data_IF_089390557757
#
_entry.id   IF_089390557757
#
_cell.length_a   1.000
_cell.length_b   1.000
_cell.length_c   1.000
_cell.angle_alpha   90.00
_cell.angle_beta   90.00
_cell.angle_gamma   90.00
#
_symmetry.space_group_name_H-M   'P 1'
#
loop_
_entity.id
_entity.type
_entity.pdbx_description
1 polymer ?
#
# COMPACT_ATOMS: atom_id res chain seq x y z
N UNK A 1 0.45 9.01 62.10
CA UNK A 1 1.74 9.45 61.07
C UNK A 1 2.09 8.37 60.79
N UNK A 2 2.26 8.26 59.24
CA UNK A 2 2.80 7.54 58.16
C UNK A 2 4.00 8.08 57.66
N UNK A 3 5.04 7.71 57.28
CA UNK A 3 6.26 8.72 56.58
C UNK A 3 5.93 8.55 54.86
N UNK A 4 6.86 8.95 54.29
CA UNK A 4 6.56 9.32 52.72
C UNK A 4 7.10 8.26 51.75
N UNK A 5 6.27 8.14 50.88
CA UNK A 5 7.19 6.60 49.56
C UNK A 5 8.02 7.55 49.21
N UNK A 6 9.56 7.21 48.60
CA UNK A 6 10.81 7.53 47.61
C UNK A 6 9.79 7.01 46.79
N UNK A 7 10.13 8.43 45.84
CA UNK A 7 9.54 8.04 44.26
C UNK A 7 11.80 7.72 43.50
N UNK A 8 11.44 6.81 42.68
CA UNK A 8 12.53 6.48 42.20
C UNK A 8 12.26 6.84 40.38
N UNK A 9 13.29 8.13 40.32
CA UNK A 9 13.36 8.40 38.95
C UNK A 9 14.72 7.47 38.45
N UNK A 10 14.32 6.38 36.86
CA UNK A 10 15.72 6.13 36.31
C UNK A 10 16.03 6.81 34.92
N UNK A 11 16.92 7.90 34.87
CA UNK A 11 17.65 8.04 33.75
C UNK A 11 17.54 7.68 32.40
N UNK A 12 16.65 7.64 31.11
CA UNK A 12 16.72 7.33 29.91
C UNK A 12 18.43 7.11 29.28
N UNK A 13 19.12 7.04 29.25
CA UNK A 13 20.85 6.82 28.38
C UNK A 13 20.25 6.63 27.27
N UNK A 14 20.67 7.27 25.96
CA UNK A 14 20.63 7.37 24.57
C UNK A 14 21.82 6.56 24.65
N UNK A 15 22.21 5.60 23.71
CA UNK A 15 23.51 4.83 23.31
C UNK A 15 23.10 5.13 21.96
N UNK A 16 23.84 6.03 20.76
CA UNK A 16 24.10 6.10 19.51
C UNK A 16 25.45 4.97 19.45
N UNK A 17 25.10 4.25 18.32
CA UNK A 17 26.44 3.10 18.34
C UNK A 17 26.94 3.59 16.73
N UNK A 18 27.86 4.28 16.53
CA UNK A 18 28.31 4.55 14.91
C UNK A 18 29.22 3.41 14.80
N UNK A 19 29.20 2.28 14.14
CA UNK A 19 30.04 1.35 13.26
C UNK A 19 30.50 2.01 12.22
N UNK A 20 32.14 2.81 12.33
CA UNK A 20 32.63 3.36 11.05
C UNK A 20 33.49 1.68 10.93
N UNK A 21 33.12 1.14 9.54
CA UNK A 21 34.29 -0.14 8.81
C UNK A 21 35.15 0.62 7.88
N UNK A 22 36.42 0.99 8.52
CA UNK A 22 37.52 0.98 7.53
C UNK A 22 38.12 0.20 6.40
N UNK A 23 38.20 0.23 5.66
CA UNK A 23 38.79 -0.91 4.57
C UNK A 23 39.99 -0.30 3.59
N UNK A 24 41.12 -0.73 4.23
CA UNK A 24 42.12 -0.47 3.82
C UNK A 24 42.85 -0.99 1.83
N UNK A 25 43.46 -0.19 1.35
CA UNK A 25 43.84 0.07 0.07
C UNK A 25 44.75 -0.53 0.64
N UNK A 26 45.46 -1.69 -0.36
CA UNK A 26 46.59 -2.69 -1.09
C UNK A 26 46.91 -2.27 -2.63
N UNK A 27 47.52 -1.24 -2.93
CA UNK A 27 48.05 -1.52 -3.84
C UNK A 27 48.94 -2.35 -4.85
N UNK A 28 49.10 -3.01 -5.74
CA UNK A 28 49.43 -3.71 -6.05
C UNK A 28 49.71 -3.21 -8.13
N UNK A 29 50.60 -2.84 -8.85
CA UNK A 29 50.38 -2.66 -10.15
C UNK A 29 51.43 -3.76 -10.55
N UNK A 30 50.84 -3.67 -11.63
CA UNK A 30 51.79 -4.78 -13.34
C UNK A 30 50.87 -4.44 -14.46
N UNK A 31 51.99 -3.37 -15.35
CA UNK A 31 52.22 -3.13 -16.38
C UNK A 31 51.61 -4.28 -17.87
N UNK A 32 50.59 -3.66 -18.20
CA UNK A 32 50.31 -4.42 -19.72
C UNK A 32 49.90 -3.32 -21.29
N UNK A 33 50.34 -2.99 -21.83
CA UNK A 33 50.40 -2.29 -23.51
C UNK A 33 49.06 -2.10 -23.55
N UNK A 34 48.63 -0.78 -24.04
CA UNK A 34 47.66 -0.09 -24.90
C UNK A 34 47.37 -0.72 -26.20
N UNK A 35 45.91 -1.31 -26.47
CA UNK A 35 45.37 -1.27 -27.85
C UNK A 35 44.34 -0.14 -27.71
N UNK A 36 44.61 1.10 -28.56
CA UNK A 36 43.75 1.60 -28.56
C UNK A 36 42.66 1.28 -29.31
N UNK A 37 41.16 0.95 -29.13
CA UNK A 37 39.72 0.76 -30.20
C UNK A 37 39.07 1.75 -29.92
N UNK A 38 39.24 2.79 -30.70
CA UNK A 38 38.23 4.00 -30.94
C UNK A 38 36.48 2.98 -30.65
N UNK A 39 35.48 2.96 -29.70
CA UNK A 39 34.46 2.55 -30.07
C UNK A 39 33.64 3.56 -29.67
N UNK A 40 32.95 4.26 -30.72
CA UNK A 40 32.23 5.77 -30.75
C UNK A 40 31.02 4.87 -29.60
N UNK A 41 31.09 6.10 -28.62
CA UNK A 41 29.90 5.98 -27.90
C UNK A 41 28.61 6.67 -28.81
N UNK A 42 27.97 5.92 -29.15
CA UNK A 42 26.18 6.54 -29.32
C UNK A 42 25.24 6.54 -28.11
N UNK A 43 25.38 7.71 -28.06
CA UNK A 43 24.14 8.31 -26.83
C UNK A 43 23.02 8.09 -27.75
N UNK A 44 22.62 6.99 -27.06
CA UNK A 44 21.03 6.46 -27.52
C UNK A 44 20.12 7.61 -26.80
N UNK A 45 19.73 8.30 -27.47
CA UNK A 45 18.50 9.36 -27.05
C UNK A 45 17.23 8.67 -26.52
N UNK A 46 16.89 8.03 -25.18
CA UNK A 46 15.68 7.51 -25.07
C UNK A 46 14.72 8.40 -25.86
N UNK A 47 14.14 7.32 -26.66
CA UNK A 47 12.75 7.96 -27.48
C UNK A 47 11.47 8.43 -26.00
N UNK A 48 11.22 9.75 -25.82
CA UNK A 48 9.84 9.06 -25.16
C UNK A 48 8.84 8.51 -25.49
N UNK A 49 8.56 7.22 -24.58
CA UNK A 49 7.50 6.52 -24.83
C UNK A 49 6.03 7.31 -25.86
N UNK A 50 5.15 6.12 -26.47
CA UNK A 50 4.53 7.39 -26.54
C UNK A 50 3.26 7.59 -26.30
N UNK A 51 2.77 9.03 -26.52
CA UNK A 51 2.16 9.47 -25.84
C UNK A 51 0.41 8.43 -24.90
N UNK A 52 0.34 9.05 -24.05
CA UNK A 52 -1.21 8.20 -23.83
C UNK A 52 -2.03 8.54 -25.08
N UNK A 53 -2.42 7.41 -26.00
CA UNK A 53 -3.40 7.82 -26.49
C UNK A 53 -4.85 8.32 -26.05
N UNK A 54 -4.92 10.20 -27.06
CA UNK A 54 -6.20 10.46 -26.46
C UNK A 54 -7.35 9.92 -26.77
N UNK A 55 -7.59 8.69 -26.79
CA UNK A 55 -8.80 7.81 -26.75
C UNK A 55 -9.26 8.34 -25.85
N UNK A 56 -10.51 9.42 -25.88
CA UNK A 56 -11.84 9.42 -25.19
C UNK A 56 -13.01 8.86 -25.30
N UNK A 57 -12.97 7.57 -24.46
CA UNK A 57 -14.22 7.23 -24.08
C UNK A 57 -14.58 8.16 -22.87
N UNK A 58 -15.99 8.95 -23.64
CA UNK A 58 -16.88 9.53 -22.27
C UNK A 58 -16.23 8.70 -21.04
N UNK A 59 -15.50 10.06 -20.54
CA UNK A 59 -14.77 9.52 -18.95
C UNK A 59 -15.55 8.67 -18.36
N UNK A 60 -14.68 7.69 -18.07
CA UNK A 60 -15.16 6.55 -17.36
C UNK A 60 -14.16 6.56 -15.84
N UNK A 61 -15.18 6.59 -15.17
CA UNK A 61 -15.00 6.95 -13.60
C UNK A 61 -14.17 5.38 -13.33
N UNK A 62 -12.54 5.10 -12.96
CA UNK A 62 -12.31 3.88 -13.17
C UNK A 62 -12.92 3.51 -11.70
N UNK A 63 -13.02 3.88 -11.07
CA UNK A 63 -14.05 3.00 -9.90
C UNK A 63 -15.74 2.37 -10.21
N UNK A 64 -16.30 2.51 -11.29
CA UNK A 64 -17.33 2.53 -12.23
C UNK A 64 -18.15 0.72 -11.73
N UNK A 65 -17.50 0.18 -11.51
CA UNK A 65 -17.32 -1.16 -10.94
C UNK A 65 -17.53 -1.69 -9.43
N UNK A 66 -16.51 -0.56 -8.77
CA UNK A 66 -16.61 -0.43 -7.17
C UNK A 66 -17.80 -0.07 -6.45
N UNK A 67 -19.09 0.19 -7.09
CA UNK A 67 -20.36 0.00 -6.50
C UNK A 67 -20.96 -0.70 -5.68
N UNK A 68 -21.88 -0.20 -4.66
CA UNK A 68 -22.51 -0.83 -4.03
C UNK A 68 -22.96 -2.25 -4.49
N UNK A 69 -23.22 -3.50 -4.22
CA UNK A 69 -23.66 -4.46 -4.48
C UNK A 69 -23.63 -5.24 -5.94
N UNK A 70 -21.89 -4.45 -6.75
CA UNK A 70 -21.62 -4.61 -7.93
C UNK A 70 -20.87 -5.78 -7.70
N UNK A 71 -21.53 -6.85 -7.17
CA UNK A 71 -19.95 -7.93 -6.99
C UNK A 71 -19.57 -9.20 -8.43
N UNK A 72 -18.24 -9.57 -8.48
CA UNK A 72 -18.16 -10.36 -9.18
C UNK A 72 -19.06 -11.85 -8.84
N UNK A 73 -19.99 -12.24 -9.64
CA UNK A 73 -20.27 -13.74 -9.69
C UNK A 73 -19.31 -14.36 -8.87
N UNK A 74 -18.29 -15.06 -8.88
CA UNK A 74 -17.54 -15.31 -8.04
C UNK A 74 -17.27 -15.20 -6.33
N UNK A 75 -17.34 -13.68 -6.18
CA UNK A 75 -17.54 -13.53 -4.70
C UNK A 75 -19.27 -13.34 -4.24
N UNK A 76 -20.10 -13.65 -4.64
CA UNK A 76 -21.46 -13.03 -4.06
C UNK A 76 -22.05 -13.85 -3.33
N UNK A 77 -21.20 -15.24 -2.92
CA UNK A 77 -21.96 -16.02 -1.91
C UNK A 77 -20.64 -15.75 -0.65
N UNK A 78 -19.74 -15.44 -0.92
CA UNK A 78 -18.66 -15.29 0.14
C UNK A 78 -19.10 -14.28 1.61
N UNK A 79 -18.51 -14.77 2.67
CA UNK A 79 -18.78 -14.49 3.91
C UNK A 79 -18.80 -12.66 3.99
N UNK A 80 -19.04 -11.96 4.65
CA UNK A 80 -19.18 -10.69 5.07
C UNK A 80 -17.63 -10.73 6.29
N UNK A 81 -16.69 -10.93 6.17
CA UNK A 81 -15.81 -10.61 6.73
C UNK A 81 -14.37 -9.81 6.34
N UNK A 82 -13.43 -9.74 7.71
CA UNK A 82 -12.53 -8.82 7.37
C UNK A 82 -10.98 -9.42 7.99
N UNK A 83 -10.09 -8.98 7.22
CA UNK A 83 -9.13 -10.58 7.40
C UNK A 83 -7.83 -9.13 7.81
N UNK A 84 -7.23 -9.70 9.24
CA UNK A 84 -6.42 -8.51 9.61
C UNK A 84 -5.12 -8.96 9.99
N UNK A 85 -4.20 -8.49 9.40
CA UNK A 85 -2.63 -9.08 9.47
C UNK A 85 -1.82 -8.19 10.75
N UNK A 86 -1.70 -9.31 11.98
CA UNK A 86 -0.79 -8.51 12.71
C UNK A 86 0.57 -9.03 12.81
N UNK A 87 0.99 -7.68 12.40
CA UNK A 87 2.49 -8.19 12.14
C UNK A 87 3.46 -8.08 13.16
N UNK A 88 3.12 -7.97 14.52
CA UNK A 88 4.02 -7.89 15.49
C UNK A 88 3.29 -9.42 16.21
N UNK A 89 2.28 -10.11 16.23
CA UNK A 89 1.88 -11.14 16.62
C UNK A 89 1.85 -12.58 16.02
N UNK A 90 2.47 -12.56 14.24
CA UNK A 90 2.42 -13.16 13.19
C UNK A 90 1.16 -13.97 13.44
N UNK A 91 -0.16 -12.97 13.35
CA UNK A 91 -1.23 -14.51 13.32
C UNK A 91 -2.17 -13.04 12.18
N UNK A 92 -3.36 -13.65 11.59
CA UNK A 92 -4.70 -13.42 11.55
C UNK A 92 -5.93 -13.51 12.33
N UNK A 93 -5.81 -12.18 12.38
CA UNK A 93 -7.92 -12.44 12.81
C UNK A 93 -8.82 -12.30 11.90
N UNK A 94 -9.69 -12.80 12.08
CA UNK A 94 -10.93 -12.81 11.12
C UNK A 94 -11.86 -12.34 12.00
N UNK A 95 -12.59 -10.93 11.15
CA UNK A 95 -13.64 -10.35 12.05
C UNK A 95 -15.16 -10.51 11.26
N UNK A 96 -16.36 -10.99 11.65
CA UNK A 96 -17.64 -10.48 11.32
C UNK A 96 -17.83 -9.12 11.07
N UNK A 97 -17.86 -8.54 10.02
CA UNK A 97 -18.67 -7.42 9.59
C UNK A 97 -20.45 -7.17 10.15
N UNK A 98 -20.74 -8.43 10.42
CA UNK A 98 -22.29 -8.51 11.28
C UNK A 98 -22.13 -8.31 12.26
N UNK A 99 -20.83 -8.98 13.26
CA UNK A 99 -21.35 -9.09 14.52
C UNK A 99 -19.90 -8.07 15.28
N UNK A 100 -19.10 -7.61 14.29
CA UNK A 100 -18.21 -7.16 14.87
C UNK A 100 -17.41 -7.52 15.88
N UNK A 101 -17.25 -9.38 15.79
CA UNK A 101 -16.72 -9.50 16.84
C UNK A 101 -15.56 -10.50 15.78
N UNK A 102 -13.76 -11.21 16.29
CA UNK A 102 -13.63 -12.08 15.66
C UNK A 102 -14.09 -13.90 16.35
N UNK A 103 -13.72 -14.28 14.58
CA UNK A 103 -14.89 -15.73 14.43
C UNK A 103 -13.72 -16.68 14.14
N UNK A 104 -12.41 -16.08 13.85
CA UNK A 104 -11.48 -17.05 14.00
C UNK A 104 -10.19 -16.29 13.92
N UNK A 105 -9.16 -16.90 14.27
CA UNK A 105 -7.46 -16.23 14.49
C UNK A 105 -6.47 -17.22 13.58
N UNK A 106 -5.71 -17.06 13.39
CA UNK A 106 -4.90 -18.32 13.04
C UNK A 106 -3.42 -17.41 12.36
N UNK A 107 -2.07 -18.61 12.67
CA UNK A 107 -0.84 -18.19 12.84
C UNK A 107 -0.45 -18.17 11.18
N UNK A 108 0.21 -17.27 11.28
CA UNK A 108 1.36 -17.05 9.69
C UNK A 108 2.60 -17.09 9.51
N UNK A 109 3.22 -16.89 8.65
CA UNK A 109 4.72 -16.21 8.79
C UNK A 109 5.27 -15.42 9.01
N UNK A 110 6.36 -14.60 9.69
CA UNK A 110 6.34 -13.60 10.59
C UNK A 110 6.28 -12.00 9.78
N UNK A 111 5.97 -11.58 10.46
CA UNK A 111 5.68 -10.19 10.00
C UNK A 111 4.71 -10.10 8.78
N UNK A 112 3.50 -10.61 9.26
CA UNK A 112 2.29 -10.11 8.04
C UNK A 112 2.06 -8.52 7.89
N UNK A 113 1.95 -8.10 6.31
CA UNK A 113 1.86 -6.52 6.14
C UNK A 113 -0.02 -6.64 6.04
N UNK A 114 0.14 -6.99 4.67
CA UNK A 114 -1.23 -7.14 4.26
C UNK A 114 -2.07 -8.53 3.70
N UNK A 115 -3.29 -8.36 3.80
CA UNK A 115 -3.95 -9.17 3.16
C UNK A 115 -4.43 -8.99 1.83
N UNK A 116 -4.30 -9.45 0.51
CA UNK A 116 -4.46 -9.10 -0.67
C UNK A 116 -5.10 -9.66 -1.07
N UNK A 117 -6.26 -9.30 -2.10
CA UNK A 117 -7.27 -10.66 -2.71
C UNK A 117 -6.36 -10.82 -4.54
N UNK A 118 -6.43 -11.73 -4.66
CA UNK A 118 -5.88 -12.28 -6.25
C UNK A 118 -6.75 -11.45 -7.27
N UNK A 119 -6.34 -11.70 -8.41
CA UNK A 119 -6.89 -10.70 -9.32
C UNK A 119 -8.62 -11.45 -10.19
N UNK A 120 -8.19 -12.77 -10.03
CA UNK A 120 -9.10 -13.70 -10.03
C UNK A 120 -10.56 -13.60 -8.64
N UNK A 121 -10.27 -13.03 -7.48
CA UNK A 121 -10.69 -13.54 -6.37
C UNK A 121 -11.30 -14.35 -6.07
N UNK A 122 -10.70 -15.14 -6.63
CA UNK A 122 -10.46 -16.97 -5.77
C UNK A 122 -9.76 -16.93 -4.38
N UNK A 123 -8.73 -16.33 -4.17
CA UNK A 123 -7.78 -16.72 -2.92
C UNK A 123 -7.80 -15.11 -2.15
N UNK A 124 -7.08 -14.81 -0.82
CA UNK A 124 -6.86 -14.25 -0.46
C UNK A 124 -5.05 -14.27 -0.20
N UNK A 125 -4.33 -13.26 -0.49
CA UNK A 125 -2.90 -13.39 0.34
C UNK A 125 -2.65 -13.10 1.44
N UNK A 126 -1.83 -13.62 2.55
CA UNK A 126 -1.44 -12.91 3.82
C UNK A 126 0.00 -12.38 3.13
N UNK A 127 0.75 -11.35 2.99
CA UNK A 127 2.21 -11.39 2.31
C UNK A 127 3.24 -10.90 3.74
N UNK A 128 3.37 -12.29 4.35
CA UNK A 128 4.11 -12.29 4.95
C UNK A 128 5.95 -11.78 4.74
N UNK A 129 5.82 -10.66 5.19
CA UNK A 129 6.98 -10.07 4.59
C UNK A 129 8.69 -10.71 4.97
N UNK A 130 8.78 -10.92 6.68
CA UNK A 130 9.89 -11.50 6.91
C UNK A 130 9.57 -12.75 7.01
N UNK A 131 8.56 -13.50 7.17
CA UNK A 131 8.61 -14.30 6.88
C UNK A 131 8.97 -15.30 5.32
N UNK A 132 9.03 -14.85 3.91
CA UNK A 132 9.42 -15.16 2.93
C UNK A 132 8.44 -15.77 2.26
N UNK A 133 7.03 -15.52 2.11
CA UNK A 133 6.15 -16.59 1.81
C UNK A 133 4.71 -15.95 1.99
N UNK A 134 4.04 -16.18 1.32
CA UNK A 134 2.47 -15.73 0.54
C UNK A 134 1.75 -16.95 1.96
N UNK A 135 0.38 -16.62 2.44
CA UNK A 135 -0.01 -17.46 3.27
C UNK A 135 -1.54 -17.21 2.18
N UNK A 136 -1.78 -18.32 1.97
CA UNK A 136 -3.50 -18.03 0.64
C UNK A 136 -4.47 -18.31 1.68
N UNK A 137 -5.50 -18.25 1.33
CA UNK A 137 -6.85 -17.96 2.39
C UNK A 137 -7.58 -18.35 1.75
N UNK A 138 -8.72 -19.40 1.74
CA UNK A 138 -10.23 -19.69 0.92
C UNK A 138 -10.90 -18.57 1.42
N UNK A 139 -11.41 -17.63 0.73
CA UNK A 139 -11.88 -16.47 1.25
C UNK A 139 -13.53 -16.98 1.55
N UNK A 140 -13.81 -18.16 0.96
CA UNK A 140 -15.63 -18.74 1.17
C UNK A 140 -15.33 -19.74 2.50
N UNK A 141 -14.60 -19.76 2.68
CA UNK A 141 -14.40 -20.67 4.41
C UNK A 141 -13.93 -19.80 5.47
N UNK A 142 -12.48 -18.69 5.07
CA UNK A 142 -11.91 -18.03 5.90
C UNK A 142 -10.72 -19.09 6.82
N UNK A 143 -10.24 -19.99 5.78
CA UNK A 143 -9.54 -20.77 6.26
C UNK A 143 -7.86 -20.77 5.55
N UNK A 144 -7.26 -20.52 6.12
CA UNK A 144 -5.64 -20.92 5.87
C UNK A 144 -5.40 -21.71 5.28
N UNK A 145 -4.67 -21.67 3.65
CA UNK A 145 -3.58 -22.99 3.12
C UNK A 145 -1.95 -23.16 3.79
N UNK A 146 -1.33 -23.78 2.54
CA UNK A 146 -0.24 -23.74 2.76
C UNK A 146 0.43 -22.65 2.29
N UNK A 147 1.80 -22.08 3.37
CA UNK A 147 2.29 -20.96 2.36
C UNK A 147 3.04 -21.46 1.00
N UNK A 148 3.22 -20.31 0.52
CA UNK A 148 3.77 -20.32 -0.88
C UNK A 148 5.53 -19.44 -0.76
N UNK A 149 6.49 -20.33 -1.12
CA UNK A 149 7.69 -19.81 -0.53
C UNK A 149 7.68 -18.50 -2.02
N UNK A 150 7.99 -17.16 -1.18
CA UNK A 150 8.46 -15.67 -1.99
C UNK A 150 9.19 -14.81 -0.83
N UNK A 151 9.82 -14.55 -1.91
CA UNK A 151 10.84 -13.79 -1.11
C UNK A 151 10.30 -11.84 -0.54
N UNK A 152 10.42 -11.54 0.21
CA UNK A 152 10.06 -10.30 0.68
C UNK A 152 9.06 -9.69 0.38
N UNK A 153 7.89 -10.35 0.29
CA UNK A 153 6.57 -10.10 0.08
C UNK A 153 6.00 -8.93 0.92
N UNK A 154 6.74 -7.32 1.13
CA UNK A 154 5.72 -6.48 2.14
C UNK A 154 4.29 -6.24 1.28
N UNK A 155 4.67 -6.04 0.05
CA UNK A 155 2.82 -6.23 -1.01
C UNK A 155 2.75 -6.83 -2.24
N UNK A 156 1.44 -6.73 -2.50
CA UNK A 156 1.28 -7.64 -3.52
C UNK A 156 -0.04 -7.11 -4.27
N UNK A 157 0.13 -7.15 -5.83
CA UNK A 157 -0.62 -6.33 -6.53
C UNK A 157 -0.50 -6.99 -7.72
N UNK A 158 -1.23 -6.83 -8.84
CA UNK A 158 -1.70 -7.71 -10.16
C UNK A 158 -1.64 -6.60 -11.32
N UNK A 159 -1.38 -6.73 -12.72
CA UNK A 159 -1.25 -5.91 -13.50
C UNK A 159 -2.50 -6.01 -13.91
N UNK A 160 -3.61 -4.72 -14.89
CA UNK A 160 -4.88 -4.71 -15.24
C UNK A 160 -4.77 -5.25 -16.07
N UNK A 161 -4.12 -6.35 -16.84
CA UNK A 161 -4.37 -7.27 -17.64
C UNK A 161 -4.41 -8.76 -17.21
N UNK A 162 -4.47 -8.75 -15.51
CA UNK A 162 -3.93 -10.51 -14.95
C UNK A 162 -2.66 -10.89 -15.30
N UNK A 163 -1.87 -10.53 -16.32
CA UNK A 163 -0.95 -11.35 -16.67
C UNK A 163 0.25 -11.49 -15.27
N UNK A 164 0.65 -10.61 -15.13
CA UNK A 164 1.43 -10.60 -13.61
C UNK A 164 0.97 -10.17 -12.24
N UNK A 165 1.16 -11.22 -11.23
CA UNK A 165 1.91 -10.67 -9.80
C UNK A 165 2.51 -9.75 -10.08
N UNK A 166 2.45 -8.90 -8.92
CA UNK A 166 3.65 -8.00 -8.36
C UNK A 166 3.90 -7.85 -7.22
N UNK A 167 4.90 -8.86 -7.10
CA UNK A 167 5.73 -8.70 -5.56
C UNK A 167 5.90 -7.44 -5.10
N UNK A 168 5.72 -6.48 -4.39
CA UNK A 168 7.00 -5.58 -3.69
C UNK A 168 7.83 -6.08 -2.94
N UNK A 169 8.92 -6.38 -3.24
CA UNK A 169 10.12 -6.35 -2.36
C UNK A 169 11.08 -5.16 -1.51
N UNK A 170 10.49 -4.99 -0.78
CA UNK A 170 10.60 -3.52 -0.25
C UNK A 170 12.51 -3.54 0.32
N UNK A 171 12.90 -4.32 1.23
CA UNK A 171 13.93 -4.72 1.45
C UNK A 171 14.98 -5.10 0.54
N UNK A 172 14.83 -5.22 -1.00
CA UNK A 172 15.48 -5.90 -1.81
C UNK A 172 15.60 -4.79 -2.78
N UNK A 173 14.48 -3.99 -2.65
CA UNK A 173 14.27 -2.88 -3.98
C UNK A 173 14.16 -3.25 -5.02
N UNK A 174 13.03 -3.94 -4.91
CA UNK A 174 12.96 -5.10 -6.27
C UNK A 174 11.12 -4.67 -6.54
N UNK A 175 11.36 -5.02 -7.49
CA UNK A 175 9.49 -5.80 -8.20
C UNK A 175 9.89 -6.69 -8.99
N UNK A 176 8.86 -8.02 -8.27
CA UNK A 176 9.04 -9.19 -8.92
C UNK A 176 7.61 -9.26 -9.47
N UNK A 177 7.99 -9.60 -11.13
CA UNK A 177 7.20 -9.88 -11.71
C UNK A 177 6.64 -11.67 -11.20
N UNK A 178 5.63 -11.78 -11.27
CA UNK A 178 5.29 -13.19 -11.34
C UNK A 178 3.95 -13.71 -11.82
N UNK A 179 3.74 -15.35 -12.08
CA UNK A 179 2.38 -15.85 -12.69
C UNK A 179 1.59 -15.77 -11.15
N UNK A 180 0.32 -15.24 -11.57
CA UNK A 180 -0.60 -15.03 -10.91
C UNK A 180 -1.15 -15.89 -10.38
N UNK A 181 -1.08 -16.88 -11.05
CA UNK A 181 -1.68 -18.68 -10.40
C UNK A 181 -0.59 -19.09 -9.56
N UNK A 182 0.30 -18.96 -9.43
CA UNK A 182 1.45 -20.14 -9.18
C UNK A 182 2.52 -19.42 -8.52
N UNK A 183 2.66 -17.92 -8.33
CA UNK A 183 3.37 -17.10 -7.68
C UNK A 183 4.85 -17.51 -8.04
N UNK A 184 5.18 -18.33 -9.25
CA UNK A 184 6.34 -18.54 -9.85
C UNK A 184 7.18 -17.39 -10.48
N UNK A 185 8.11 -16.61 -9.94
CA UNK A 185 9.13 -15.59 -10.42
C UNK A 185 9.21 -15.93 -12.39
N UNK A 186 9.14 -15.01 -12.44
CA UNK A 186 8.86 -14.93 -14.23
C UNK A 186 10.17 -13.59 -14.35
N UNK A 187 10.30 -12.24 -13.89
CA UNK A 187 10.99 -11.37 -13.91
C UNK A 187 11.26 -10.59 -12.55
N UNK A 188 11.92 -10.34 -12.62
CA UNK A 188 12.73 -8.95 -11.43
C UNK A 188 13.38 -7.87 -11.81
N UNK A 189 12.61 -6.65 -11.64
CA UNK A 189 13.26 -5.53 -12.02
C UNK A 189 13.55 -4.49 -10.61
N UNK A 190 14.94 -4.20 -10.54
CA UNK A 190 15.55 -3.67 -9.82
C UNK A 190 15.33 -2.26 -9.64
N UNK A 191 14.83 -1.62 -8.70
CA UNK A 191 14.60 0.19 -8.38
C UNK A 191 15.74 0.28 -7.13
N UNK A 192 16.75 0.69 -7.42
CA UNK A 192 17.67 1.00 -6.48
C UNK A 192 17.52 2.37 -5.67
N UNK A 193 16.81 3.39 -6.25
CA UNK A 193 16.77 4.69 -6.64
C UNK A 193 15.41 4.77 -5.71
N UNK A 194 14.46 3.69 -5.04
CA UNK A 194 13.51 3.37 -4.76
C UNK A 194 13.49 3.15 -3.57
N UNK A 195 14.20 3.79 -2.33
CA UNK A 195 14.58 3.29 -1.16
C UNK A 195 12.95 2.86 -0.57
N UNK A 196 12.70 1.72 -0.11
CA UNK A 196 11.16 1.45 0.31
C UNK A 196 10.31 1.74 -0.49
N UNK A 197 10.43 1.04 -1.73
CA UNK A 197 9.37 0.51 -2.39
C UNK A 197 8.18 0.08 -1.47
N UNK A 198 7.21 0.34 -2.08
CA UNK A 198 5.90 0.47 -1.33
C UNK A 198 4.40 0.26 -1.32
N UNK A 199 3.74 1.31 -1.82
CA UNK A 199 2.17 1.20 -2.45
C UNK A 199 2.47 1.93 -3.76
N UNK A 200 1.09 0.63 -4.89
CA UNK A 200 1.22 1.44 -5.89
C UNK A 200 -0.11 1.46 -6.49
N UNK A 201 -0.54 2.32 -7.66
CA UNK A 201 -1.83 2.11 -8.48
C UNK A 201 -1.08 2.48 -10.03
N UNK A 202 -2.28 2.18 -10.46
CA UNK A 202 -2.27 2.08 -11.88
C UNK A 202 -2.60 2.58 -12.65
N UNK A 203 -2.35 3.40 -13.79
CA UNK A 203 -3.42 4.24 -15.08
C UNK A 203 -4.16 3.12 -15.22
N UNK A 204 -5.01 4.61 -15.66
CA UNK A 204 -6.79 4.09 -16.30
C UNK A 204 -5.97 3.56 -16.70
N UNK A 205 -5.63 4.01 -18.07
CA UNK A 205 -5.61 2.35 -19.43
C UNK A 205 -5.01 1.42 -19.08
N UNK A 206 -4.23 1.10 -17.72
CA UNK A 206 -3.51 -0.21 -17.13
C UNK A 206 -2.15 -0.32 -17.58
N UNK A 207 -1.22 0.48 -18.47
CA UNK A 207 -0.34 0.84 -19.37
C UNK A 207 0.73 0.86 -17.88
N UNK A 208 0.65 1.94 -17.17
CA UNK A 208 1.63 2.27 -16.33
C UNK A 208 1.53 1.93 -14.67
N UNK A 209 2.29 1.68 -13.58
CA UNK A 209 2.00 1.36 -12.13
C UNK A 209 3.08 3.27 -12.08
N UNK A 210 1.94 3.40 -10.62
CA UNK A 210 2.82 4.33 -10.03
C UNK A 210 3.49 3.94 -8.81
N UNK A 211 4.59 3.97 -8.24
CA UNK A 211 4.99 3.92 -6.87
C UNK A 211 5.37 4.26 -6.31
N UNK A 212 5.24 4.76 -4.87
CA UNK A 212 6.03 5.08 -3.76
C UNK A 212 7.26 5.07 -2.97
N UNK A 213 8.09 5.14 -2.78
CA UNK A 213 9.27 4.95 -2.42
C UNK A 213 9.66 6.06 -1.22
N UNK A 214 9.37 5.19 0.48
CA UNK A 214 8.88 5.47 1.49
C UNK A 214 10.08 6.79 2.09
N UNK A 215 11.14 5.90 2.09
CA UNK A 215 12.25 6.29 2.49
C UNK A 215 13.27 7.02 1.56
N UNK A 216 13.03 7.55 0.46
CA UNK A 216 13.39 8.01 -0.43
C UNK A 216 13.09 9.62 -0.79
N UNK A 217 11.66 9.41 -0.22
CA UNK A 217 10.99 10.35 -0.58
C UNK A 217 10.41 10.89 -2.56
N UNK A 218 10.30 9.75 -2.99
CA UNK A 218 10.32 9.53 -4.50
C UNK A 218 8.96 8.80 -4.54
N UNK A 219 8.82 9.00 -6.06
CA UNK A 219 7.76 8.14 -6.68
C UNK A 219 8.18 7.66 -7.94
N UNK A 220 8.20 6.51 -8.39
CA UNK A 220 8.46 6.30 -9.85
C UNK A 220 7.00 5.52 -10.66
N UNK A 221 7.68 6.07 -12.20
CA UNK A 221 6.33 5.43 -13.13
C UNK A 221 7.31 4.61 -13.96
N UNK A 222 6.19 3.48 -13.96
CA UNK A 222 7.15 1.97 -14.33
C UNK A 222 6.01 1.45 -15.17
N UNK A 223 6.56 1.10 -16.88
CA UNK A 223 5.83 0.59 -17.72
C UNK A 223 5.71 -0.71 -17.65
N UNK A 224 4.41 -1.06 -17.87
CA UNK A 224 4.10 -2.61 -17.47
C UNK A 224 4.36 -3.66 -18.51
N UNK A 225 4.31 -3.22 -19.47
CA UNK A 225 4.47 -3.76 -20.93
C UNK A 225 6.45 -4.04 -20.91
N UNK A 226 6.73 -2.75 -20.59
CA UNK A 226 8.36 -2.99 -20.95
C UNK A 226 9.23 -3.79 -19.55
N UNK A 227 8.64 -3.85 -18.45
CA UNK A 227 8.49 -4.00 -17.08
C UNK A 227 10.18 -3.33 -16.64
N UNK A 228 10.07 -1.80 -17.09
CA UNK A 228 10.92 -1.08 -16.78
C UNK A 228 10.62 0.05 -16.00
N UNK A 229 11.22 1.33 -15.43
CA UNK A 229 11.14 2.37 -14.55
C UNK A 229 11.49 3.17 -16.24
N UNK A 230 10.42 4.15 -15.55
CA UNK A 230 10.55 5.67 -17.32
C UNK A 230 10.44 6.80 -16.66
N UNK A 231 10.21 7.09 -15.49
CA UNK A 231 10.43 8.19 -14.74
C UNK A 231 10.46 7.96 -13.10
N UNK A 232 11.53 8.97 -12.54
CA UNK A 232 11.20 8.91 -11.20
C UNK A 232 10.81 9.97 -10.80
N UNK A 233 10.08 10.86 -9.88
CA UNK A 233 9.94 11.90 -9.25
C UNK A 233 10.34 12.43 -8.00
N UNK A 234 11.08 13.56 -7.83
CA UNK A 234 11.07 13.82 -6.43
C UNK A 234 9.91 14.59 -5.74
N UNK A 235 10.01 14.18 -4.34
CA UNK A 235 8.67 14.80 -3.85
C UNK A 235 9.31 15.58 -2.63
N UNK A 236 9.09 17.23 -2.06
CA UNK A 236 9.55 17.70 -1.48
C UNK A 236 11.35 17.73 -1.44
N UNK A 237 11.67 17.19 -2.18
CA UNK A 237 13.31 17.90 -2.07
C UNK A 237 13.89 17.12 -1.19
N UNK A 238 13.29 15.02 -1.35
CA UNK A 238 13.84 13.93 -0.70
C UNK A 238 13.25 14.12 0.91
N UNK A 239 12.81 15.11 1.08
CA UNK A 239 12.17 15.36 2.41
C UNK A 239 10.47 15.04 2.90
N UNK A 240 9.93 14.31 1.25
CA UNK A 240 8.47 13.18 1.72
C UNK A 240 9.07 11.96 2.87
N UNK A 241 7.95 11.25 3.00
CA UNK A 241 7.40 10.17 3.18
C UNK A 241 6.52 9.65 2.56
N UNK A 242 6.33 9.05 0.95
CA UNK A 242 5.15 8.59 0.65
C UNK A 242 4.66 7.22 0.55
N UNK A 243 3.18 7.57 1.01
CA UNK A 243 2.45 6.01 1.45
C UNK A 243 1.67 5.29 0.61
N UNK A 244 0.01 4.84 0.85
CA UNK A 244 -0.44 5.01 -0.13
C UNK A 244 -1.11 5.44 -1.15
N UNK A 245 -1.09 5.41 -2.78
CA UNK A 245 -1.01 5.66 -3.65
C UNK A 245 -2.52 5.38 -4.50
N UNK A 246 -3.39 6.39 -4.84
CA UNK A 246 -4.80 6.13 -5.26
C UNK A 246 -4.99 7.29 -6.60
N UNK A 247 -5.46 6.51 -8.03
CA UNK A 247 -5.71 7.42 -8.61
C UNK A 247 -7.22 7.80 -8.76
N UNK A 248 -7.44 9.55 -9.10
CA UNK A 248 -8.81 9.88 -8.89
C UNK A 248 -9.62 9.20 -9.66
N UNK A 249 -11.08 8.92 -9.62
CA UNK A 249 -12.62 8.64 -10.32
C UNK A 249 -11.79 8.83 -12.12
N UNK A 250 -11.79 10.26 -12.50
CA UNK A 250 -11.37 10.89 -13.81
C UNK A 250 -10.23 10.05 -14.26
N UNK A 251 -9.30 9.83 -13.72
CA UNK A 251 -7.72 8.95 -14.28
C UNK A 251 -6.93 10.16 -14.16
N UNK A 252 -7.49 11.62 -13.57
CA UNK A 252 -6.36 12.74 -14.37
C UNK A 252 -5.85 13.14 -13.09
N UNK A 253 -5.95 13.24 -11.47
CA UNK A 253 -5.07 13.23 -10.56
C UNK A 253 -4.08 11.50 -9.56
N UNK A 254 -3.26 11.66 -9.09
CA UNK A 254 -3.06 10.72 -8.80
C UNK A 254 -2.56 11.20 -7.33
N UNK A 255 -3.11 10.61 -6.05
CA UNK A 255 -2.98 11.40 -4.99
C UNK A 255 -2.57 9.97 -3.95
N UNK A 256 -0.94 10.87 -3.19
CA UNK A 256 0.02 9.86 -2.62
C UNK A 256 0.17 10.75 -1.41
N UNK A 257 -0.29 9.89 -0.58
CA UNK A 257 0.02 9.89 1.08
C UNK A 257 0.62 10.23 1.76
N UNK A 258 1.61 11.45 2.20
CA UNK A 258 3.10 11.64 3.03
C UNK A 258 2.59 11.92 4.21
N UNK A 259 3.27 11.03 5.02
CA UNK A 259 2.85 10.55 6.50
C UNK A 259 3.74 11.79 6.69
N UNK A 260 4.98 12.03 6.60
CA UNK A 260 5.52 13.46 6.89
C UNK A 260 5.41 14.70 6.80
N UNK A 261 4.64 14.62 6.12
CA UNK A 261 4.52 16.41 5.65
C UNK A 261 2.93 16.61 5.93
N UNK A 262 2.28 15.56 5.85
CA UNK A 262 0.46 15.43 6.88
C UNK A 262 -0.05 16.14 5.96
N UNK A 263 -0.13 15.15 4.71
CA UNK A 263 -1.39 15.78 3.35
C UNK A 263 -1.22 14.57 2.17
N UNK A 264 -1.37 15.16 1.39
CA UNK A 264 -1.47 14.36 -0.04
C UNK A 264 -1.11 14.92 -1.07
N UNK A 265 0.24 15.12 -1.99
CA UNK A 265 0.86 15.23 -3.15
C UNK A 265 -0.25 14.57 -4.28
N UNK A 266 -1.06 16.02 -4.99
CA UNK A 266 -1.57 15.64 -6.24
C UNK A 266 -0.40 15.87 -7.35
N UNK A 267 -0.56 14.68 -8.29
CA UNK A 267 0.60 14.33 -9.06
C UNK A 267 -0.31 14.25 -10.70
N UNK A 268 -0.45 14.97 -11.59
CA UNK A 268 -0.45 14.71 -12.86
C UNK A 268 0.09 13.46 -13.74
N UNK A 269 -0.60 12.20 -13.34
CA UNK A 269 -0.10 10.92 -13.80
C UNK A 269 0.55 11.07 -15.39
N UNK A 270 -0.12 12.32 -16.28
CA UNK A 270 0.62 11.80 -17.86
C UNK A 270 1.73 12.41 -17.68
N UNK A 271 1.86 13.75 -16.96
CA UNK A 271 3.12 14.85 -17.02
C UNK A 271 4.26 13.73 -16.27
N UNK A 272 3.82 13.32 -15.32
CA UNK A 272 4.14 12.84 -13.83
C UNK A 272 4.85 13.67 -13.27
N UNK A 273 4.16 14.77 -12.67
CA UNK A 273 4.21 16.01 -11.96
C UNK A 273 3.64 16.36 -11.16
N UNK A 274 3.97 17.14 -9.62
CA UNK A 274 3.71 17.59 -8.58
C UNK A 274 2.63 18.70 -9.46
N UNK A 275 1.46 18.81 -8.67
CA UNK A 275 0.23 19.77 -9.72
C UNK A 275 -0.32 20.51 -8.40
N UNK A 276 -0.23 20.11 -6.76
CA UNK A 276 -0.58 20.54 -5.85
C UNK A 276 -0.34 19.65 -4.32
N UNK A 277 -0.68 20.31 -3.49
CA UNK A 277 -0.26 19.46 -1.92
C UNK A 277 -1.56 19.87 -1.35
N UNK A 278 -2.54 19.09 -1.06
CA UNK A 278 -3.92 19.18 0.18
C UNK A 278 -3.15 18.57 1.49
N UNK A 279 -3.13 19.40 2.32
CA UNK A 279 -3.27 19.14 3.89
C UNK A 279 -4.29 18.45 4.34
N UNK A 280 -3.98 17.23 4.90
CA UNK A 280 -4.87 16.34 6.06
C UNK A 280 -4.98 16.45 6.84
N UNK A 281 -3.57 16.00 7.63
CA UNK A 281 -3.69 15.23 9.06
C UNK A 281 -1.99 15.04 9.14
N UNK A 282 -1.16 15.12 10.35
CA UNK A 282 -0.28 13.87 10.48
C UNK A 282 -0.62 12.91 10.65
N UNK A 283 0.47 12.21 9.88
CA UNK A 283 0.72 10.81 9.04
C UNK A 283 0.06 9.95 8.57
N UNK A 284 -0.18 11.51 7.48
CA UNK A 284 -1.60 10.93 6.21
C UNK A 284 -0.95 9.47 5.76
N UNK A 285 -1.92 8.35 5.56
CA UNK A 285 -1.44 7.25 5.32
C UNK A 285 -2.60 6.49 4.52
N UNK A 286 -2.86 5.78 4.85
CA UNK A 286 -4.13 5.28 3.69
C UNK A 286 -5.19 6.09 2.91
N UNK A 287 -5.54 5.71 1.51
CA UNK A 287 -6.62 6.50 0.52
C UNK A 287 -7.86 5.19 0.45
N UNK A 288 -8.88 5.57 1.06
CA UNK A 288 -10.15 4.55 0.78
C UNK A 288 -11.33 5.67 -0.35
N UNK A 289 -11.00 5.16 -2.12
CA UNK A 289 -12.63 6.00 -2.23
C UNK A 289 -13.88 5.06 -1.55
N UNK A 290 -15.01 6.41 -1.38
CA UNK A 290 -16.32 6.03 -1.03
C UNK A 290 -17.02 5.15 -2.48
N UNK A 291 -17.96 4.19 -1.96
CA UNK A 291 -18.18 3.46 -3.09
C UNK A 291 -19.58 3.79 -3.98
N UNK A 292 -19.41 5.76 -4.22
CA UNK A 292 -19.95 6.32 -5.11
C UNK A 292 -18.78 6.80 -5.66
N UNK A 293 -17.75 6.76 -5.53
CA UNK A 293 -16.51 7.90 -6.18
C UNK A 293 -16.79 8.74 -5.61
N UNK A 294 -17.21 9.57 -4.84
CA UNK A 294 -17.55 11.05 -4.92
C UNK A 294 -16.41 11.72 -3.88
N UNK A 295 -16.01 10.89 -2.73
CA UNK A 295 -15.27 10.94 -1.40
C UNK A 295 -14.00 10.00 -1.63
N UNK A 296 -12.96 10.48 -0.73
CA UNK A 296 -11.61 9.76 -0.64
C UNK A 296 -11.60 10.11 0.79
N UNK A 297 -11.54 8.55 2.01
CA UNK A 297 -11.17 8.97 3.00
C UNK A 297 -9.74 8.49 3.55
N UNK A 298 -9.00 9.62 4.38
CA UNK A 298 -7.62 9.33 4.18
C UNK A 298 -7.70 9.39 5.78
N UNK A 299 -6.50 8.27 6.03
CA UNK A 299 -6.59 7.99 7.67
C UNK A 299 -5.27 9.11 8.04
N UNK A 300 -5.20 9.53 9.07
CA UNK A 300 -3.83 10.06 9.38
C UNK A 300 -3.12 9.66 10.84
N UNK A 301 -2.61 9.01 10.64
CA UNK A 301 -2.10 7.82 11.76
C UNK A 301 -1.67 8.62 12.95
N UNK A 302 -0.82 9.54 13.00
CA UNK A 302 -0.12 10.39 13.95
C UNK A 302 -1.33 11.40 14.47
N UNK A 303 -2.11 12.36 13.88
CA UNK A 303 -3.25 12.77 14.24
C UNK A 303 -4.34 12.26 14.85
N UNK A 304 -4.20 10.58 14.74
CA UNK A 304 -5.82 9.43 15.69
C UNK A 304 -6.97 10.14 14.51
N UNK A 305 -6.75 10.64 13.19
CA UNK A 305 -8.30 11.39 12.68
C UNK A 305 -8.05 10.31 11.45
N UNK A 306 -9.52 10.42 10.40
CA UNK A 306 -9.51 10.81 9.28
C UNK A 306 -10.52 12.11 8.47
N UNK A 307 -9.74 12.56 7.47
CA UNK A 307 -10.04 13.15 6.26
C UNK A 307 -11.20 12.66 5.78
N UNK A 308 -12.25 13.42 5.00
CA UNK A 308 -13.12 13.03 3.98
C UNK A 308 -12.50 14.33 3.33
N UNK A 309 -12.11 13.74 1.75
CA UNK A 309 -11.79 14.38 0.63
C UNK A 309 -12.48 14.42 -0.05
N UNK A 310 -12.96 15.63 -0.92
CA UNK A 310 -13.89 15.60 -2.35
C UNK A 310 -12.96 15.63 -3.38
N UNK A 311 -13.59 14.24 -4.10
CA UNK A 311 -13.21 14.51 -5.69
C UNK A 311 -13.21 15.24 -6.57
N UNK A 312 -14.51 15.80 -6.13
CA UNK A 312 -14.79 17.50 -6.94
C UNK A 312 -14.74 18.54 -7.04
N UNK A 313 -14.30 19.01 -5.74
CA UNK A 313 -13.59 19.98 -5.30
C UNK A 313 -12.10 20.01 -4.82
N UNK A 314 -11.80 18.49 -4.99
CA UNK A 314 -10.16 18.66 -4.23
C UNK A 314 -10.02 19.18 -2.87
N UNK A 315 -10.83 18.89 -1.96
CA UNK A 315 -10.64 19.66 -0.50
C UNK A 315 -10.57 18.77 0.45
N UNK A 316 -10.36 18.91 1.81
CA UNK A 316 -11.24 18.25 2.66
C UNK A 316 -12.32 19.00 3.16
N UNK A 317 -13.41 18.17 2.85
CA UNK A 317 -14.75 18.62 3.54
C UNK A 317 -15.48 17.98 4.93
N UNK A 318 -14.97 17.10 5.85
CA UNK A 318 -15.11 16.94 6.56
C UNK A 318 -13.76 16.43 7.62
N UNK A 319 -13.75 16.47 8.72
CA UNK A 319 -12.87 15.55 9.39
C UNK A 319 -13.21 14.95 10.87
N UNK A 320 -12.84 13.41 10.39
CA UNK A 320 -13.67 12.54 12.03
C UNK A 320 -12.80 12.52 12.97
N UNK A 321 -12.28 12.92 13.98
CA UNK A 321 -11.83 13.04 15.35
C UNK A 321 -12.05 11.31 16.17
N UNK A 322 -11.28 10.76 16.24
CA UNK A 322 -11.24 9.10 17.03
C UNK A 322 -10.75 9.35 18.26
N UNK A 323 -11.74 8.57 19.36
CA UNK A 323 -11.12 9.14 20.43
C UNK A 323 -9.57 8.72 20.69
N UNK A 324 -9.12 9.56 21.58
CA UNK A 324 -7.06 8.78 22.06
C UNK A 324 -7.29 8.25 22.79
N UNK A 325 -6.10 7.67 23.19
CA UNK A 325 -5.11 7.31 21.95
C UNK A 325 -5.49 6.34 20.56
N UNK A 326 -5.16 6.90 19.49
CA UNK A 326 -5.96 6.08 17.94
C UNK A 326 -4.57 6.31 16.86
N UNK A 327 -4.34 5.50 16.37
CA UNK A 327 -3.37 5.30 14.89
C UNK A 327 -4.29 4.77 14.45
N UNK A 328 -5.42 5.43 13.11
CA UNK A 328 -6.10 4.96 12.40
C UNK A 328 -4.58 4.73 10.98
N UNK A 329 -4.58 3.55 10.41
CA UNK A 329 -3.61 3.49 9.72
C UNK A 329 -4.60 2.27 8.06
N UNK A 330 -4.70 1.75 7.66
CA UNK A 330 -4.70 0.71 6.69
C UNK A 330 -5.77 0.06 6.72
N UNK A 331 -7.09 -0.40 6.13
CA UNK A 331 -7.57 -0.83 5.56
C UNK A 331 -8.76 -0.58 4.27
N UNK A 332 -10.19 -0.72 4.78
CA UNK A 332 -11.05 -0.56 3.67
C UNK A 332 -12.58 -0.41 3.33
N UNK A 333 -13.06 0.15 3.02
CA UNK A 333 -14.66 0.71 3.01
C UNK A 333 -15.56 -0.92 2.65
N UNK A 334 -16.46 -1.22 3.60
CA UNK A 334 -17.58 -2.17 3.70
C UNK A 334 -18.17 -2.27 1.54
N UNK A 335 -18.97 -2.98 1.96
CA UNK A 335 -19.78 -3.44 0.35
C UNK A 335 -21.04 -2.39 0.28
N UNK A 336 -21.42 -1.97 1.42
CA UNK A 336 -22.22 -1.11 1.38
C UNK A 336 -22.17 -0.12 1.19
N UNK A 337 -21.05 0.20 1.64
CA UNK A 337 -20.13 1.71 2.25
C UNK A 337 -20.33 2.44 3.27
N UNK A 338 -20.97 1.74 4.10
CA UNK A 338 -21.81 2.63 5.38
C UNK A 338 -20.70 1.95 6.63
N UNK A 339 -19.32 1.68 6.60
CA UNK A 339 -18.24 1.31 7.47
C UNK A 339 -16.99 1.52 6.41
N UNK A 340 -16.80 2.32 7.33
CA UNK A 340 -14.91 2.09 7.11
C UNK A 340 -14.12 1.72 7.93
N UNK A 341 -13.48 0.33 7.87
CA UNK A 341 -12.47 -0.56 8.64
C UNK A 341 -11.05 0.29 8.47
N UNK A 342 -10.54 0.43 9.62
CA UNK A 342 -9.29 0.65 9.39
C UNK A 342 -8.42 -0.28 10.82
N UNK A 343 -7.20 -0.58 10.50
CA UNK A 343 -6.27 -1.22 11.96
C UNK A 343 -6.11 0.29 12.58
N UNK A 344 -5.92 -0.21 13.46
CA UNK A 344 -5.22 0.62 14.53
C UNK A 344 -3.43 0.33 15.10
N UNK A 345 -2.97 0.91 14.08
CA UNK A 345 -1.58 0.16 14.16
C UNK A 345 -0.61 0.32 15.58
N UNK A 346 -0.41 0.89 16.24
CA UNK A 346 -0.22 0.68 17.51
C UNK A 346 -0.87 0.66 18.55
N UNK A 347 -2.54 0.58 18.57
CA UNK A 347 -3.37 0.44 19.45
C UNK A 347 -4.04 -1.02 20.13
N UNK A 348 -3.04 -1.91 18.82
CA UNK A 348 -3.64 -2.94 18.72
C UNK A 348 -5.26 -3.38 18.88
N UNK A 349 -5.85 -2.35 17.90
CA UNK A 349 -7.35 -2.76 17.75
C UNK A 349 -7.81 -2.67 16.34
N UNK A 350 -8.74 -2.77 15.79
CA UNK A 350 -9.70 -2.53 14.59
C UNK A 350 -10.72 -1.48 14.55
N UNK A 351 -10.51 -0.30 13.91
CA UNK A 351 -12.17 0.80 14.00
C UNK A 351 -12.76 0.15 13.01
N UNK A 352 -14.20 0.13 13.13
CA UNK A 352 -15.41 0.33 12.63
C UNK A 352 -15.58 1.75 12.78
N UNK A 353 -15.98 2.56 11.17
CA UNK A 353 -16.35 4.05 11.76
C UNK A 353 -17.72 3.73 10.29
N UNK A 354 -18.23 5.13 10.73
CA UNK A 354 -19.96 5.16 10.02
C UNK A 354 -19.50 6.30 8.97
N UNK A 355 -19.35 5.64 7.79
CA UNK A 355 -19.45 6.56 6.80
C UNK A 355 -19.88 7.90 6.63
N UNK A 356 -20.89 7.64 7.14
CA UNK A 356 -22.42 9.03 7.29
C UNK A 356 -21.62 9.93 7.53
N UNK A 357 -21.10 9.60 9.39
CA UNK A 357 -21.08 10.79 9.70
C UNK A 357 -19.64 10.72 10.84
N UNK A 358 -18.76 9.66 10.18
CA UNK A 358 -17.52 9.43 11.55
C UNK A 358 -17.63 8.90 12.72
N UNK A 359 -18.72 8.90 13.13
CA UNK A 359 -18.64 8.25 14.75
C UNK A 359 -18.47 6.64 14.46
N UNK A 360 -17.53 5.96 15.64
CA UNK A 360 -16.98 4.16 15.44
C UNK A 360 -18.65 3.10 16.06
N UNK A 361 -18.50 2.69 14.92
CA UNK A 361 -19.62 1.39 15.27
C UNK A 361 -18.69 0.49 16.40
N UNK A 362 -17.87 0.36 16.41
CA UNK A 362 -17.35 -0.64 17.18
C UNK A 362 -15.41 -0.59 17.14
N UNK A 363 -14.96 -0.33 18.32
CA UNK A 363 -13.32 -0.66 18.22
C UNK A 363 -12.96 -2.32 18.99
N UNK A 364 -12.77 -2.71 18.33
CA UNK A 364 -12.31 -4.55 18.28
C UNK A 364 -10.92 -4.61 18.77
N UNK A 365 -10.56 -5.18 19.57
CA UNK A 365 -9.05 -5.87 20.16
C UNK A 365 -8.71 -6.51 19.12
N UNK A 366 -7.39 -7.13 18.44
CA UNK A 366 -6.72 -7.52 18.25
C UNK A 366 -5.45 -7.88 18.13
N UNK A 367 -4.85 -8.78 17.82
CA UNK A 367 -3.33 -9.10 17.34
C UNK A 367 -2.45 -7.76 17.43
N UNK A 368 -0.76 -7.63 17.96
CA UNK A 368 -0.46 -7.18 18.09
C UNK A 368 0.50 -6.23 16.78
N UNK A 369 0.04 -4.65 16.40
CA UNK A 369 0.87 -4.14 15.28
C UNK A 369 -0.23 -4.55 13.99
N UNK A 370 -1.69 -4.49 14.16
CA UNK A 370 -2.55 -4.43 13.25
C UNK A 370 -2.13 -3.54 11.42
N UNK A 371 -2.21 -4.04 11.15
CA UNK A 371 -1.67 -3.21 9.59
C UNK A 371 -2.33 -3.62 8.46
N UNK A 372 -2.52 -4.07 7.25
CA UNK A 372 -3.21 -3.80 5.79
C UNK A 372 -4.27 -4.97 5.91
N UNK A 373 -5.17 -4.46 6.62
CA UNK A 373 -6.72 -5.16 6.61
C UNK A 373 -7.33 -5.49 5.36
N UNK A 374 -7.95 -6.85 5.31
CA UNK A 374 -8.93 -6.91 3.85
C UNK A 374 -10.37 -6.56 4.35
N UNK A 375 -10.96 -5.95 3.58
CA UNK A 375 -12.61 -6.35 4.00
C UNK A 375 -13.47 -6.75 2.38
N UNK A 376 -13.57 -7.90 2.71
CA UNK A 376 -14.37 -9.05 2.06
C UNK A 376 -15.63 -9.62 1.96
N UNK A 377 -16.51 -9.68 1.24
CA UNK A 377 -16.28 -9.57 -0.03
C UNK A 377 -16.38 -7.68 -0.52
N UNK A 378 -15.52 -7.70 -1.51
CA UNK A 378 -15.61 -6.32 -2.22
C UNK A 378 -16.29 -6.37 -3.57
N UNK A 379 -17.31 -5.00 -3.70
CA UNK A 379 -17.62 -4.79 -4.93
C UNK A 379 -16.44 -4.82 -6.11
N UNK A 380 -16.53 -5.03 -7.88
CA UNK A 380 -16.08 -5.55 -8.28
C UNK A 380 -15.42 -6.14 -8.87
N UNK A 381 -14.97 -6.04 -10.53
CA UNK A 381 -15.16 -7.24 -11.50
C UNK A 381 -13.78 -8.07 -11.17
N UNK A 382 -11.94 -7.36 -10.73
CA UNK A 382 -11.59 -8.01 -10.43
C UNK A 382 -10.28 -6.83 -9.10
N UNK A 383 -9.03 -7.61 -9.00
CA UNK A 383 -8.39 -6.46 -7.83
C UNK A 383 -7.45 -6.94 -8.40
N UNK A 384 -6.44 -5.64 -8.31
CA UNK A 384 -5.51 -4.99 -8.79
C UNK A 384 -4.41 -5.11 -7.13
N UNK A 385 -4.84 -5.81 -6.50
CA UNK A 385 -4.23 -6.26 -5.16
C UNK A 385 -4.75 -5.29 -4.18
N UNK A 386 -2.78 -5.39 -3.67
CA UNK A 386 -3.36 -4.39 -2.02
C UNK A 386 -4.03 -4.60 -1.13
N UNK A 387 -4.72 -4.24 -0.17
CA UNK A 387 -5.70 -4.52 0.69
C UNK A 387 -7.35 -4.58 -0.14
N UNK A 388 -7.44 -4.39 -1.52
CA UNK A 388 -8.58 -5.06 -2.47
C UNK A 388 -8.51 -3.49 -3.00
N UNK A 389 -7.78 -3.12 -3.97
CA UNK A 389 -7.72 -2.26 -4.92
C UNK A 389 -8.61 -2.56 -6.45
N UNK A 390 -9.98 -2.66 -6.44
CA UNK A 390 -11.24 -3.08 -7.27
C UNK A 390 -10.92 -1.94 -8.66
N UNK A 391 -11.59 -3.09 -9.32
CA UNK A 391 -11.83 -2.91 -10.95
C UNK A 391 -13.35 -3.09 -11.38
#
# INVERSE_FOLDING_TARGET
MPAPAASFRAPFTAAAGLLAILCALLCGACGGTAHHSSTSSTSSKVEPGPPESRDSPARRNVYAADTVGNFSPVIRSDPALVYVPNSMSATVDVISQRTFRIVRQFATGALPQHVTPSYDLKTLYVDNDLGNSLTPIDPRTGRPGRPIAVEDPYNLYFTPNGRFAIVVAERLQRLDFRNPRTMRMVHSLSVPECLGVDHMDFSAAGHYAYASCEFSGRMIKIDLRAQRVIHTLELAHGLASPQDVKLAPDGRTLYVADQQNGGLWEIDPAKFKVVGFLRTGGGAHGLYPSRNAKFMYVSNRAAGMISVVSFRTRRVVKTWQLPMPASPDMGGVSNDGRTLWLSGRYDGVVYAINTSNGHLRATIPVGAGPHGLCVWPQPGRYSLGHTGIMR
#
